data_IF_995335524388
#
_entry.id   IF_995335524388
#
_cell.length_a   1.000
_cell.length_b   1.000
_cell.length_c   1.000
_cell.angle_alpha   90.00
_cell.angle_beta   90.00
_cell.angle_gamma   90.00
#
_symmetry.space_group_name_H-M   'P 1'
#
loop_
_entity.id
_entity.type
_entity.pdbx_description
1 polymer ?
#
# COMPACT_ATOMS: atom_id res chain seq x y z
N UNK A 1 35.80 -34.40 -20.20
CA UNK A 1 35.50 -34.30 -21.48
C UNK A 1 33.81 -35.07 -21.19
N UNK A 2 32.90 -34.77 -20.35
CA UNK A 2 31.91 -34.85 -20.11
C UNK A 2 30.27 -34.51 -21.03
N UNK A 3 29.92 -35.94 -21.12
CA UNK A 3 28.84 -35.85 -22.38
C UNK A 3 27.65 -35.28 -21.60
N UNK A 4 27.17 -34.64 -22.18
CA UNK A 4 25.43 -34.26 -21.72
C UNK A 4 24.42 -35.25 -22.74
N UNK A 5 23.86 -36.44 -21.94
CA UNK A 5 22.55 -36.45 -22.82
C UNK A 5 21.68 -35.87 -22.48
N UNK A 6 20.98 -35.39 -23.53
CA UNK A 6 19.22 -34.94 -23.41
C UNK A 6 18.43 -36.46 -23.84
N UNK A 7 17.61 -36.40 -23.34
CA UNK A 7 16.40 -37.09 -23.19
C UNK A 7 15.35 -36.21 -23.02
N UNK A 8 14.13 -35.61 -23.77
CA UNK A 8 13.25 -35.55 -24.00
C UNK A 8 12.08 -36.32 -24.01
N UNK A 9 11.28 -35.90 -23.34
CA UNK A 9 9.79 -37.31 -23.58
C UNK A 9 8.98 -35.97 -23.18
N UNK A 10 8.12 -36.21 -24.01
CA UNK A 10 6.35 -35.36 -24.31
C UNK A 10 5.31 -36.20 -23.90
N UNK A 11 4.54 -35.47 -22.87
CA UNK A 11 3.16 -36.43 -22.54
C UNK A 11 2.91 -37.39 -21.68
N UNK A 12 2.36 -37.03 -20.68
CA UNK A 12 1.56 -37.92 -20.06
C UNK A 12 1.07 -36.71 -19.06
N UNK A 13 -0.56 -36.43 -19.07
CA UNK A 13 -1.26 -35.48 -18.02
C UNK A 13 -1.59 -36.34 -16.46
N UNK A 14 -1.90 -35.64 -15.67
CA UNK A 14 -2.70 -35.77 -14.63
C UNK A 14 -1.68 -36.39 -13.82
N UNK A 15 -1.59 -35.95 -12.50
CA UNK A 15 -2.03 -36.08 -11.13
C UNK A 15 -1.08 -34.65 -10.38
N UNK A 16 -2.05 -33.69 -9.86
CA UNK A 16 -1.85 -33.44 -8.84
C UNK A 16 -2.09 -33.92 -7.50
N UNK A 17 -1.03 -34.77 -6.79
CA UNK A 17 -1.29 -35.10 -5.77
C UNK A 17 -1.69 -34.14 -4.74
N UNK A 18 -2.07 -33.64 -3.86
CA UNK A 18 -2.58 -33.03 -2.89
C UNK A 18 -1.60 -33.64 -1.46
N UNK A 19 -0.53 -32.81 -1.17
CA UNK A 19 0.32 -32.55 0.10
C UNK A 19 -0.19 -31.48 0.74
N UNK A 20 -0.88 -31.72 1.55
CA UNK A 20 -1.49 -30.90 2.74
C UNK A 20 -0.26 -30.05 3.92
N UNK A 21 0.11 -29.29 3.00
CA UNK A 21 1.06 -28.30 3.91
C UNK A 21 0.20 -27.55 5.51
N UNK A 22 0.45 -28.15 6.70
CA UNK A 22 -0.03 -28.22 7.74
C UNK A 22 -0.43 -26.70 8.18
N UNK A 23 -1.72 -26.31 7.86
CA UNK A 23 -2.41 -25.00 8.39
C UNK A 23 -2.52 -24.45 9.65
N UNK A 24 -1.44 -24.20 9.88
CA UNK A 24 -0.75 -23.28 11.11
C UNK A 24 -1.69 -22.13 11.26
N UNK A 25 -2.55 -21.95 12.09
CA UNK A 25 -3.95 -21.38 11.74
C UNK A 25 -3.39 -19.61 11.33
N UNK A 26 -3.54 -18.98 10.07
CA UNK A 26 -3.65 -17.66 9.90
C UNK A 26 -4.83 -17.20 9.38
N UNK A 27 -5.18 -15.66 10.18
CA UNK A 27 -6.20 -15.05 8.77
C UNK A 27 -7.38 -15.78 9.27
N UNK A 28 -8.38 -14.85 10.23
CA UNK A 28 -9.61 -14.76 10.14
C UNK A 28 -9.72 -12.86 10.43
N UNK A 29 -8.62 -12.31 9.50
CA UNK A 29 -8.99 -11.15 9.76
C UNK A 29 -9.90 -10.78 8.44
N UNK A 30 -10.98 -10.24 8.49
CA UNK A 30 -12.25 -9.84 7.39
C UNK A 30 -11.75 -8.55 6.94
N UNK A 31 -11.57 -8.27 5.73
CA UNK A 31 -11.50 -7.34 4.79
C UNK A 31 -12.64 -5.90 5.06
N UNK A 32 -12.54 -5.00 5.07
CA UNK A 32 -14.10 -4.16 5.04
C UNK A 32 -13.77 -2.62 4.88
N UNK A 33 -14.72 -1.55 4.74
CA UNK A 33 -14.65 -0.51 4.84
C UNK A 33 -15.59 0.01 5.36
N UNK A 34 -15.35 1.48 5.81
CA UNK A 34 -16.44 2.37 6.54
C UNK A 34 -16.26 3.66 6.01
N UNK A 35 -17.11 4.43 6.20
CA UNK A 35 -17.16 6.13 5.86
C UNK A 35 -16.94 6.84 7.29
N UNK A 36 -15.75 7.48 7.37
CA UNK A 36 -15.46 8.92 8.36
C UNK A 36 -16.71 9.24 9.69
N UNK A 37 -17.46 9.47 8.80
CA UNK A 37 -18.81 9.97 9.73
C UNK A 37 -19.79 8.19 10.62
N UNK A 38 -19.15 7.49 10.14
CA UNK A 38 -19.86 6.24 10.40
C UNK A 38 -19.86 6.27 12.34
N UNK A 39 -20.81 6.06 12.34
CA UNK A 39 -20.81 5.85 14.03
C UNK A 39 -20.15 4.85 15.17
N UNK A 40 -19.65 5.23 15.57
CA UNK A 40 -19.10 3.90 16.79
C UNK A 40 -19.50 4.22 18.33
N UNK A 41 -19.93 2.60 18.50
CA UNK A 41 -20.04 3.32 19.96
C UNK A 41 -18.93 2.60 20.38
N UNK A 42 -17.72 2.85 20.76
CA UNK A 42 -16.21 2.74 20.88
C UNK A 42 -16.84 2.57 22.67
N UNK A 43 -16.18 1.70 23.35
CA UNK A 43 -16.10 1.35 24.55
C UNK A 43 -15.18 1.94 24.91
N UNK A 44 -14.96 1.67 26.54
CA UNK A 44 -13.59 1.97 26.94
C UNK A 44 -12.63 1.00 27.35
N UNK A 45 -13.19 -0.25 27.37
CA UNK A 45 -12.29 -1.23 27.16
C UNK A 45 -11.87 -1.51 25.64
N UNK A 46 -12.20 -1.55 24.42
CA UNK A 46 -11.86 -1.29 23.26
C UNK A 46 -10.90 -0.28 23.06
N UNK A 47 -10.93 1.16 23.83
CA UNK A 47 -9.65 1.92 24.07
C UNK A 47 -8.36 1.17 24.53
N UNK A 48 -8.42 0.76 25.25
CA UNK A 48 -7.93 0.20 27.20
C UNK A 48 -6.99 -1.18 25.91
N UNK A 49 -7.69 -1.75 25.37
CA UNK A 49 -7.27 -2.87 24.35
C UNK A 49 -6.66 -2.88 23.66
N UNK A 50 -7.19 -1.72 22.92
CA UNK A 50 -6.40 -1.09 21.47
C UNK A 50 -4.88 -0.23 22.12
N UNK A 51 -4.80 0.15 23.29
CA UNK A 51 -3.63 0.73 23.86
C UNK A 51 -2.16 -0.16 24.28
N UNK A 52 -3.05 -1.63 24.65
CA UNK A 52 -2.29 -2.87 25.18
C UNK A 52 -2.23 -3.73 23.72
N UNK A 53 -2.55 -3.93 22.93
CA UNK A 53 -2.20 -4.14 21.57
C UNK A 53 -0.99 -3.09 21.01
N UNK A 54 -1.14 -1.91 20.82
CA UNK A 54 -0.36 -1.39 20.63
C UNK A 54 1.08 -0.95 21.31
N UNK A 55 1.15 -1.15 23.00
CA UNK A 55 2.40 -1.52 23.27
C UNK A 55 2.95 -2.67 23.31
N UNK A 56 2.49 -3.76 22.86
CA UNK A 56 3.11 -5.00 22.87
C UNK A 56 3.64 -5.10 21.00
N UNK A 57 3.43 -4.06 20.40
CA UNK A 57 3.74 -4.06 18.77
C UNK A 57 5.24 -3.47 18.78
N UNK A 58 5.57 -3.14 20.04
CA UNK A 58 7.28 -2.60 19.46
C UNK A 58 8.07 -3.61 18.95
N UNK A 59 7.77 -4.52 18.32
CA UNK A 59 8.75 -5.54 17.59
C UNK A 59 8.11 -5.01 15.75
N UNK A 60 9.39 -5.06 15.20
CA UNK A 60 9.06 -3.43 13.99
C UNK A 60 8.95 -4.92 13.20
N UNK A 61 7.80 -5.60 12.36
CA UNK A 61 6.86 -5.97 11.59
C UNK A 61 6.51 -7.62 11.70
N UNK A 62 5.31 -8.25 11.74
CA UNK A 62 5.27 -9.65 11.35
C UNK A 62 4.33 -9.44 9.87
N UNK A 63 4.87 -10.13 9.09
CA UNK A 63 4.24 -10.25 7.75
C UNK A 63 3.04 -11.02 7.56
N UNK A 64 1.95 -10.32 7.01
CA UNK A 64 0.29 -10.94 7.26
C UNK A 64 0.09 -10.94 8.45
N UNK A 65 0.56 -10.98 9.73
CA UNK A 65 -0.32 -10.66 10.82
C UNK A 65 -0.01 -8.94 11.38
N UNK A 66 1.04 -8.41 11.28
CA UNK A 66 1.36 -6.77 11.99
C UNK A 66 2.43 -6.19 10.56
N UNK A 67 1.66 -5.54 10.06
CA UNK A 67 2.52 -4.62 8.75
C UNK A 67 3.05 -3.11 8.76
N UNK A 68 3.19 -3.08 10.53
CA UNK A 68 3.92 -1.46 11.12
C UNK A 68 3.38 -0.47 11.02
N UNK A 69 2.21 -0.43 10.78
CA UNK A 69 1.31 1.07 10.42
C UNK A 69 1.55 2.06 11.86
N UNK A 70 1.56 1.65 12.75
CA UNK A 70 1.48 2.77 14.11
C UNK A 70 2.56 3.43 14.12
N UNK A 71 3.82 3.50 13.17
CA UNK A 71 5.06 3.64 13.24
C UNK A 71 4.81 4.78 11.68
N UNK A 72 5.65 6.19 12.05
CA UNK A 72 5.45 6.94 11.05
C UNK A 72 6.57 6.90 9.98
N UNK A 73 6.89 6.38 9.20
CA UNK A 73 8.30 6.18 8.76
C UNK A 73 8.49 7.25 7.46
N UNK A 74 9.91 7.07 7.55
CA UNK A 74 11.00 8.73 6.94
C UNK A 74 10.30 8.90 5.37
N UNK A 75 9.55 7.58 4.79
CA UNK A 75 9.55 8.25 3.39
C UNK A 75 7.89 8.41 3.09
N UNK A 76 7.60 8.35 4.57
CA UNK A 76 5.78 9.06 4.12
C UNK A 76 6.48 10.63 4.89
N UNK A 77 7.23 11.37 5.59
CA UNK A 77 7.69 12.91 5.33
C UNK A 77 7.90 12.94 4.12
N UNK A 78 8.84 12.34 3.08
CA UNK A 78 9.80 12.32 1.95
C UNK A 78 8.28 12.91 0.65
N UNK A 79 7.71 11.96 0.65
CA UNK A 79 6.21 12.16 0.20
C UNK A 79 5.66 13.09 0.10
N UNK A 80 5.47 13.71 1.67
CA UNK A 80 4.72 15.04 2.12
C UNK A 80 5.21 15.95 0.83
N UNK A 81 6.57 15.96 1.43
CA UNK A 81 7.08 17.31 1.06
C UNK A 81 7.49 17.70 -0.32
N UNK A 82 7.71 16.30 -1.39
CA UNK A 82 7.10 16.55 -2.71
C UNK A 82 5.86 16.75 -2.89
N UNK A 83 4.59 16.25 -2.37
CA UNK A 83 3.21 16.66 -2.46
C UNK A 83 2.95 18.25 -2.54
N UNK A 84 3.47 19.05 -1.53
CA UNK A 84 3.54 20.25 -1.16
C UNK A 84 4.13 21.00 -2.47
N UNK A 85 5.09 20.36 -3.04
CA UNK A 85 5.92 21.43 -4.46
C UNK A 85 5.09 20.83 -5.80
N UNK A 86 4.04 19.94 -5.78
CA UNK A 86 3.26 20.02 -6.66
C UNK A 86 1.82 20.64 -6.52
N UNK A 87 1.37 20.64 -5.36
CA UNK A 87 -0.20 20.18 -4.97
C UNK A 87 -1.46 21.75 -5.96
N UNK A 88 -0.05 22.61 -6.26
CA UNK A 88 -0.74 23.88 -6.91
C UNK A 88 -1.18 23.70 -8.52
N UNK A 89 -0.24 22.12 -8.71
CA UNK A 89 -1.07 21.82 -10.68
C UNK A 89 -2.05 21.44 -10.53
N UNK A 90 -2.86 20.57 -9.52
CA UNK A 90 -4.08 20.14 -9.66
C UNK A 90 -5.03 21.34 -9.47
N UNK A 91 -6.20 21.92 -10.38
CA UNK A 91 -7.20 22.64 -10.70
C UNK A 91 -8.64 21.92 -10.54
N UNK A 92 -8.34 21.08 -10.98
CA UNK A 92 -10.10 20.03 -10.37
C UNK A 92 -10.02 18.92 -9.42
N UNK A 93 -11.42 18.72 -8.98
CA UNK A 93 -11.50 17.26 -7.99
C UNK A 93 -10.62 16.26 -8.53
N UNK A 94 -9.86 16.07 -7.47
CA UNK A 94 -8.91 14.84 -7.73
C UNK A 94 -9.22 13.50 -6.60
N UNK A 95 -9.67 12.24 -7.00
CA UNK A 95 -9.57 11.47 -6.51
C UNK A 95 -8.58 10.57 -6.12
N UNK A 96 -7.82 10.73 -4.65
CA UNK A 96 -7.04 9.87 -4.19
C UNK A 96 -7.17 8.89 -3.64
N UNK A 97 -6.02 7.74 -3.37
CA UNK A 97 -6.16 6.17 -2.76
C UNK A 97 -4.86 6.32 -1.66
N UNK A 98 -4.63 6.56 -0.78
CA UNK A 98 -3.14 6.14 0.00
C UNK A 98 -3.32 4.65 0.43
N UNK A 99 -2.43 3.89 -0.40
CA UNK A 99 -2.31 2.65 0.08
C UNK A 99 -1.34 2.18 1.18
N UNK A 100 -1.63 1.51 2.50
CA UNK A 100 -0.54 1.22 3.55
C UNK A 100 -0.38 2.59 4.20
N UNK A 101 -2.06 3.18 4.44
CA UNK A 101 -1.48 4.38 5.37
C UNK A 101 -0.84 4.40 6.32
N UNK A 102 -1.08 3.93 7.29
CA UNK A 102 -0.38 3.75 8.27
C UNK A 102 -0.65 5.01 9.36
N UNK A 103 0.06 6.54 9.48
CA UNK A 103 -0.48 6.93 9.97
C UNK A 103 -1.23 7.96 9.32
N UNK A 104 -1.44 7.83 7.57
CA UNK A 104 -2.44 8.60 7.13
C UNK A 104 -1.21 10.08 6.71
N UNK A 105 -0.30 10.06 6.59
CA UNK A 105 0.60 11.37 6.62
C UNK A 105 0.61 12.14 5.21
N UNK A 106 0.72 11.53 4.37
CA UNK A 106 0.59 11.57 2.76
C UNK A 106 -0.69 12.37 2.60
N UNK A 107 -1.54 11.23 2.34
CA UNK A 107 -3.22 11.61 2.14
C UNK A 107 -3.40 12.77 3.16
N UNK A 108 -3.73 12.95 4.76
CA UNK A 108 -4.07 13.91 5.58
C UNK A 108 -3.30 15.28 4.63
N UNK A 109 -1.93 15.37 4.27
CA UNK A 109 -2.10 16.94 3.85
C UNK A 109 -2.77 16.87 2.67
N UNK A 110 -2.73 16.23 1.72
CA UNK A 110 -3.90 16.74 0.80
C UNK A 110 -4.95 16.77 1.10
N UNK A 111 -5.76 16.07 2.18
CA UNK A 111 -7.21 16.09 2.16
C UNK A 111 -7.51 17.71 2.74
N UNK A 112 -6.61 18.11 3.36
CA UNK A 112 -6.52 19.83 3.77
C UNK A 112 -6.74 20.49 3.06
N UNK A 113 -7.29 20.11 1.56
CA UNK A 113 -7.18 20.82 0.25
C UNK A 113 -8.63 20.58 -0.16
N UNK A 114 -9.90 20.99 -0.62
CA UNK A 114 -11.27 20.69 -0.64
C UNK A 114 -11.13 20.33 -2.58
N UNK A 115 -9.49 20.59 -3.09
CA UNK A 115 -10.12 19.71 -4.37
C UNK A 115 -9.92 18.33 -4.33
N UNK A 116 -9.05 17.90 -3.45
CA UNK A 116 -8.98 16.20 -3.03
C UNK A 116 -10.01 15.60 -2.23
N UNK A 117 -10.34 14.37 -2.95
CA UNK A 117 -11.01 13.42 -2.27
C UNK A 117 -9.95 11.78 -1.99
N UNK A 118 -9.76 11.80 -0.65
CA UNK A 118 -8.97 11.13 -0.23
C UNK A 118 -9.45 10.15 0.60
N UNK A 119 -9.19 8.95 0.14
CA UNK A 119 -9.49 7.70 1.07
C UNK A 119 -8.12 6.72 1.13
N UNK A 120 -8.54 5.96 2.49
CA UNK A 120 -7.21 5.32 2.84
C UNK A 120 -7.22 4.08 3.46
N UNK A 121 -6.08 3.54 3.20
CA UNK A 121 -5.87 1.75 3.12
C UNK A 121 -5.00 1.42 4.06
N UNK A 122 -5.30 0.56 5.02
CA UNK A 122 -4.15 -0.10 5.65
C UNK A 122 -4.65 -1.71 5.70
N UNK A 123 -3.70 -2.55 6.08
CA UNK A 123 -4.30 -4.28 6.46
C UNK A 123 -4.98 -4.34 7.70
N UNK A 124 -4.28 -3.29 8.96
CA UNK A 124 -4.92 -3.26 10.52
C UNK A 124 -5.98 -2.31 10.09
N UNK A 125 -7.14 -2.87 10.89
CA UNK A 125 -8.12 -1.78 10.86
C UNK A 125 -8.02 -0.77 12.00
N UNK A 126 -7.50 -1.55 13.01
CA UNK A 126 -7.06 -0.11 14.51
C UNK A 126 -5.98 0.42 13.66
N UNK A 127 -5.76 0.64 12.65
CA UNK A 127 -4.58 1.68 11.81
C UNK A 127 -5.66 2.84 11.24
N UNK A 128 -6.38 1.89 10.65
CA UNK A 128 -7.16 2.92 9.66
C UNK A 128 -8.24 3.92 11.12
N UNK A 129 -8.58 2.98 12.25
CA UNK A 129 -9.16 3.94 12.80
C UNK A 129 -8.52 5.20 13.38
N UNK A 130 -6.92 4.69 13.69
CA UNK A 130 -6.35 6.00 14.31
C UNK A 130 -6.11 6.94 13.06
N UNK A 131 -6.03 6.44 12.11
CA UNK A 131 -5.63 7.79 10.74
C UNK A 131 -7.06 8.56 11.10
N UNK A 132 -8.51 7.70 10.88
CA UNK A 132 -9.86 8.49 10.86
C UNK A 132 -9.74 9.49 12.16
N UNK A 133 -9.11 9.07 13.47
CA UNK A 133 -9.13 9.96 14.51
C UNK A 133 -8.40 11.11 14.38
N UNK A 134 -7.51 11.22 13.58
CA UNK A 134 -6.81 12.09 13.19
C UNK A 134 -7.32 12.86 11.97
N UNK A 135 -8.08 12.31 11.10
CA UNK A 135 -8.70 12.80 10.09
C UNK A 135 -9.99 13.73 10.90
N UNK A 136 -10.38 13.65 11.99
CA UNK A 136 -11.65 14.19 12.62
C UNK A 136 -11.20 15.67 13.68
N UNK A 137 -9.19 15.33 13.62
CA UNK A 137 -9.18 16.43 14.45
C UNK A 137 -8.51 17.71 13.37
N UNK A 138 -8.37 17.39 12.14
CA UNK A 138 -7.86 18.08 11.21
C UNK A 138 -9.23 19.08 10.38
N UNK A 139 -8.93 19.97 9.83
CA UNK A 139 -10.05 20.73 9.04
C UNK A 139 -9.99 20.45 7.59
N UNK A 140 -10.29 19.48 7.44
CA UNK A 140 -10.47 19.18 5.50
C UNK A 140 -12.17 18.62 5.28
N UNK A 141 -12.03 17.18 4.47
CA UNK A 141 -12.82 16.51 3.44
C UNK A 141 -13.55 15.63 4.65
N UNK A 142 -14.63 15.50 5.02
CA UNK A 142 -14.88 14.30 5.43
C UNK A 142 -16.13 13.60 5.25
N UNK A 143 -15.73 12.80 3.90
CA UNK A 143 -16.29 12.07 2.97
C UNK A 143 -15.23 10.65 2.88
N UNK A 144 -14.42 10.32 3.51
CA UNK A 144 -13.12 9.64 3.49
C UNK A 144 -13.99 8.30 3.55
N UNK A 145 -13.57 7.18 2.68
CA UNK A 145 -13.94 6.14 2.53
C UNK A 145 -12.06 5.22 3.58
N UNK A 146 -12.66 4.51 4.87
CA UNK A 146 -11.27 3.84 5.25
C UNK A 146 -11.52 2.35 5.28
N UNK A 147 -10.33 2.17 4.30
CA UNK A 147 -10.65 0.75 3.63
C UNK A 147 -10.05 -0.20 4.81
N UNK A 148 -9.59 -1.49 5.38
CA UNK A 148 -8.99 -2.24 5.93
C UNK A 148 -8.91 -3.87 4.95
N UNK A 149 -7.81 -4.59 5.46
CA UNK A 149 -7.66 -5.70 4.93
C UNK A 149 -6.41 -5.87 3.72
N UNK A 150 -6.26 -7.11 3.05
CA UNK A 150 -5.30 -7.44 2.30
C UNK A 150 -5.68 -6.69 0.59
N UNK A 151 -4.74 -5.99 0.55
CA UNK A 151 -4.86 -6.13 -0.81
C UNK A 151 -5.61 -6.36 -2.38
N UNK A 152 -5.07 -7.93 -1.85
CA UNK A 152 -5.85 -9.18 -3.01
C UNK A 152 -7.71 -8.63 -2.80
N UNK A 153 -7.94 -7.79 -1.72
CA UNK A 153 -9.58 -7.92 -1.33
C UNK A 153 -10.16 -6.94 -1.90
N UNK A 154 -9.20 -5.91 -1.96
CA UNK A 154 -10.00 -4.44 -2.19
C UNK A 154 -10.19 -4.35 -3.26
N UNK A 155 -10.11 -4.95 -4.46
CA UNK A 155 -10.29 -4.88 -5.21
C UNK A 155 -11.84 -5.16 -6.17
N UNK A 156 -12.49 -6.01 -5.29
CA UNK A 156 -13.94 -6.79 -4.64
C UNK A 156 -14.96 -5.45 -4.61
N UNK A 157 -14.16 -4.29 -3.64
CA UNK A 157 -14.75 -2.97 -3.39
C UNK A 157 -14.40 -1.68 -3.56
N UNK A 158 -13.46 -1.62 -4.38
CA UNK A 158 -13.02 -0.24 -4.91
C UNK A 158 -13.73 -0.20 -6.59
N UNK A 159 -14.42 0.59 -6.67
CA UNK A 159 -14.14 0.37 -8.23
C UNK A 159 -13.42 0.39 -9.15
N UNK A 160 -13.67 0.02 -10.41
CA UNK A 160 -12.60 -0.22 -11.31
C UNK A 160 -11.84 1.55 -11.81
N UNK A 161 -10.73 1.56 -12.06
CA UNK A 161 -10.37 3.12 -12.50
C UNK A 161 -11.04 4.44 -11.90
N UNK A 162 -10.94 4.56 -10.40
CA UNK A 162 -11.46 5.11 -10.02
C UNK A 162 -10.88 6.58 -9.63
N UNK A 163 -9.40 6.13 -9.25
CA UNK A 163 -8.42 7.23 -8.46
C UNK A 163 -7.58 7.43 -9.72
N UNK A 164 -7.52 9.14 -9.74
CA UNK A 164 -6.59 10.39 -9.89
C UNK A 164 -5.16 10.22 -9.78
N UNK A 165 -5.21 9.74 -8.47
CA UNK A 165 -3.75 9.46 -7.77
C UNK A 165 -3.84 8.20 -6.80
N UNK A 166 -2.72 7.44 -7.05
CA UNK A 166 -2.39 6.65 -5.97
C UNK A 166 -1.24 6.73 -5.08
N UNK A 167 -1.47 7.07 -3.40
CA UNK A 167 0.08 7.52 -3.02
C UNK A 167 0.19 6.49 -2.04
N UNK A 168 1.67 5.74 -1.87
CA UNK A 168 2.27 4.76 -1.11
C UNK A 168 3.24 5.30 -0.76
N UNK A 169 3.81 4.94 0.71
CA UNK A 169 5.07 4.98 1.00
C UNK A 169 5.58 3.89 2.10
N UNK A 170 6.80 2.93 1.97
CA UNK A 170 6.95 2.02 2.25
C UNK A 170 6.28 0.63 2.24
N UNK A 171 5.40 0.83 1.31
CA UNK A 171 5.08 -1.15 0.91
C UNK A 171 5.08 -1.62 0.43
N UNK A 172 6.78 -1.19 -0.15
CA UNK A 172 7.78 -2.93 -1.27
C UNK A 172 8.80 -3.14 -0.25
N UNK A 173 8.92 -2.96 0.90
CA UNK A 173 9.88 -3.95 1.43
C UNK A 173 9.76 -5.30 1.58
N UNK A 174 8.44 -5.68 0.86
CA UNK A 174 8.41 -7.49 0.74
C UNK A 174 7.87 -7.87 -0.64
N UNK A 175 8.83 -8.05 -1.21
CA UNK A 175 8.62 -8.46 -2.41
C UNK A 175 7.68 -9.94 -3.14
N UNK A 176 7.30 -10.38 -1.72
CA UNK A 176 6.29 -11.55 -1.93
C UNK A 176 4.78 -10.48 -2.29
N UNK A 177 4.72 -9.40 -2.42
CA UNK A 177 3.42 -8.72 -1.75
C UNK A 177 3.35 -7.94 -2.96
N UNK A 178 4.38 -7.84 -4.12
CA UNK A 178 4.22 -6.95 -5.56
C UNK A 178 3.16 -7.40 -6.47
N UNK A 179 2.97 -8.59 -6.28
CA UNK A 179 2.16 -9.37 -7.06
C UNK A 179 0.38 -8.14 -7.04
N UNK A 180 0.58 -8.16 -5.17
CA UNK A 180 -1.32 -8.05 -5.00
C UNK A 180 -0.99 -6.40 -4.94
N UNK A 181 -0.21 -5.59 -4.97
CA UNK A 181 0.57 -4.37 -5.33
C UNK A 181 -0.16 -3.75 -6.51
N UNK A 182 0.71 -4.33 -7.02
CA UNK A 182 0.53 -3.95 -9.07
C UNK A 182 -0.87 -3.94 -8.89
N UNK A 183 -1.31 -5.51 -8.70
CA UNK A 183 -2.94 -5.63 -9.23
C UNK A 183 -4.16 -4.42 -8.76
N UNK A 184 -3.38 -4.50 -7.68
CA UNK A 184 -4.53 -3.20 -6.86
C UNK A 184 -4.65 -1.60 -7.44
N UNK A 185 -3.09 -1.74 -7.89
CA UNK A 185 -2.88 -0.08 -8.73
C UNK A 185 -3.32 -0.40 -10.25
N UNK A 186 -3.27 -1.52 -10.97
CA UNK A 186 -3.48 -1.84 -12.34
C UNK A 186 -5.67 -1.65 -12.18
N UNK A 187 -5.85 -2.76 -11.20
CA UNK A 187 -7.68 -1.90 -10.63
C UNK A 187 -7.76 -0.67 -10.79
N UNK A 188 -7.36 -0.27 -10.06
CA UNK A 188 -8.28 1.15 -9.17
C UNK A 188 -7.71 2.38 -9.84
N UNK A 189 -6.68 2.61 -10.43
CA UNK A 189 -6.17 3.99 -11.45
C UNK A 189 -6.50 4.22 -12.63
N UNK A 190 -7.07 5.29 -12.77
CA UNK A 190 -7.47 5.76 -14.19
C UNK A 190 -6.32 5.75 -15.14
N UNK A 191 -6.62 5.95 -16.42
CA UNK A 191 -6.04 5.21 -17.12
C UNK A 191 -4.64 7.29 -17.54
N UNK A 192 -5.35 7.51 -16.98
CA UNK A 192 -4.16 8.97 -16.97
C UNK A 192 -3.83 9.68 -15.67
N UNK A 193 -4.12 8.52 -14.56
CA UNK A 193 -3.62 8.40 -13.11
C UNK A 193 -2.05 7.81 -13.13
N UNK A 194 -1.71 9.03 -11.81
CA UNK A 194 -0.14 9.14 -11.29
C UNK A 194 -0.18 8.23 -9.92
N UNK A 195 0.91 7.41 -9.75
CA UNK A 195 1.09 6.84 -8.55
C UNK A 195 2.63 7.54 -8.14
N UNK A 196 2.46 7.86 -6.73
CA UNK A 196 3.79 8.12 -6.06
C UNK A 196 3.91 7.47 -5.27
N UNK A 197 4.95 6.61 -5.30
CA UNK A 197 5.52 5.91 -4.24
C UNK A 197 6.65 6.14 -3.81
N UNK A 198 7.02 6.65 -2.49
CA UNK A 198 8.13 6.64 -1.86
C UNK A 198 8.70 5.63 -0.88
N UNK A 199 9.87 5.17 -1.41
CA UNK A 199 10.77 4.00 -0.21
C UNK A 199 11.92 4.10 -0.12
N UNK A 200 12.53 3.52 0.46
CA UNK A 200 13.94 3.05 1.11
C UNK A 200 14.23 2.10 -0.64
N UNK A 201 15.49 2.70 -0.90
CA UNK A 201 16.37 1.70 -2.12
C UNK A 201 16.82 0.08 -1.59
N UNK A 202 16.99 0.02 -0.57
CA UNK A 202 17.27 -0.93 -0.21
C UNK A 202 16.31 -1.29 1.07
N UNK A 203 16.22 -2.30 1.67
CA UNK A 203 15.68 -2.86 2.82
C UNK A 203 16.73 -4.10 3.08
N UNK A 204 17.36 -3.77 4.64
CA UNK A 204 18.27 -5.40 5.01
C UNK A 204 17.43 -6.41 5.58
N UNK A 205 17.57 -7.60 5.23
CA UNK A 205 16.89 -8.69 5.59
C UNK A 205 15.58 -9.19 5.08
N UNK A 206 14.87 -8.25 3.83
CA UNK A 206 14.20 -8.78 3.26
C UNK A 206 14.51 -8.81 1.72
N UNK A 207 13.89 -9.11 0.99
CA UNK A 207 13.94 -8.94 -0.62
C UNK A 207 13.62 -8.37 -1.16
N UNK A 208 12.71 -6.58 -0.74
CA UNK A 208 12.16 -5.94 -1.43
C UNK A 208 13.16 -4.66 -1.68
N UNK A 209 12.68 -3.49 -2.46
CA UNK A 209 13.43 -2.22 -2.23
C UNK A 209 13.12 -1.57 -3.83
N UNK A 210 13.47 -0.62 -4.00
CA UNK A 210 13.01 0.23 -5.14
C UNK A 210 13.15 -0.69 -6.30
N UNK A 211 15.01 -1.00 -6.54
CA UNK A 211 14.90 -1.80 -7.86
C UNK A 211 14.81 -2.91 -7.84
N UNK A 212 14.31 -3.46 -7.22
CA UNK A 212 13.30 -4.92 -7.65
C UNK A 212 12.16 -5.16 -7.37
N UNK A 213 11.40 -3.93 -7.39
CA UNK A 213 10.12 -3.36 -7.63
C UNK A 213 9.86 -3.25 -9.39
N UNK A 214 10.95 -1.98 -9.51
CA UNK A 214 11.15 -1.52 -10.68
C UNK A 214 11.40 -2.56 -11.66
N UNK A 215 12.13 -3.53 -11.35
CA UNK A 215 12.24 -4.97 -12.42
C UNK A 215 10.75 -5.62 -12.38
N UNK A 216 10.29 -5.57 -11.19
CA UNK A 216 9.09 -6.76 -11.15
C UNK A 216 8.36 -6.00 -11.94
N UNK A 217 7.93 -4.79 -11.87
CA UNK A 217 6.50 -4.28 -12.55
C UNK A 217 7.00 -3.86 -14.10
N UNK A 218 8.26 -3.32 -14.25
CA UNK A 218 8.31 -3.05 -15.97
C UNK A 218 8.33 -4.39 -16.56
N UNK A 219 8.46 -6.20 -15.51
CA UNK A 219 8.36 -6.96 -16.67
C UNK A 219 7.09 -7.29 -16.96
N UNK A 220 5.76 -7.03 -16.23
CA UNK A 220 4.58 -6.90 -16.32
C UNK A 220 4.18 -6.11 -17.42
N UNK A 221 4.72 -5.23 -17.97
CA UNK A 221 4.01 -4.29 -19.17
C UNK A 221 2.96 -3.28 -18.78
N UNK A 222 2.49 -3.36 -17.44
CA UNK A 222 1.58 -2.10 -17.76
C UNK A 222 1.68 -0.94 -16.94
N UNK A 223 2.93 -0.64 -16.53
CA UNK A 223 3.21 0.70 -16.07
C UNK A 223 4.33 0.78 -16.35
N UNK A 224 5.32 2.21 -16.70
CA UNK A 224 6.35 2.81 -16.64
C UNK A 224 6.44 3.74 -15.45
N UNK A 225 7.90 3.83 -15.08
CA UNK A 225 8.12 4.17 -13.79
C UNK A 225 9.57 5.70 -13.84
N UNK A 226 9.00 6.63 -13.36
CA UNK A 226 10.84 7.33 -13.11
C UNK A 226 10.85 7.88 -11.59
N UNK A 227 12.29 7.88 -11.60
CA UNK A 227 12.46 8.73 -10.32
C UNK A 227 12.10 10.17 -10.38
N UNK A 228 11.68 10.63 -9.44
CA UNK A 228 11.25 11.70 -9.39
C UNK A 228 12.04 12.63 -8.37
N UNK A 229 12.46 12.04 -7.33
CA UNK A 229 13.29 12.97 -6.19
C UNK A 229 14.22 12.25 -6.00
N UNK A 230 15.04 11.84 -5.36
CA UNK A 230 16.17 11.39 -4.29
C UNK A 230 16.22 11.77 -3.06
N UNK A 231 16.16 11.18 -2.29
CA UNK A 231 16.41 11.63 -0.80
C UNK A 231 18.12 11.44 -0.27
N UNK A 232 18.58 11.65 -0.23
CA UNK A 232 20.07 11.59 0.52
C UNK A 232 20.34 11.30 1.91
N UNK A 233 20.42 10.50 2.43
CA UNK A 233 20.54 9.57 4.00
C UNK A 233 21.24 8.51 4.15
N UNK A 234 21.41 8.15 5.07
CA UNK A 234 21.63 6.96 5.43
C UNK A 234 21.73 5.71 4.71
N UNK A 235 20.40 5.63 4.49
CA UNK A 235 19.71 4.76 3.40
C UNK A 235 19.14 5.58 2.24
N UNK A 236 19.79 5.74 0.98
CA UNK A 236 18.72 6.52 0.25
C UNK A 236 17.51 6.23 0.12
N UNK A 237 16.51 7.00 -0.19
CA UNK A 237 15.46 7.39 0.07
C UNK A 237 14.71 7.89 -1.44
N UNK A 238 13.93 7.09 -2.12
CA UNK A 238 13.23 7.74 -3.82
C UNK A 238 11.79 7.75 -3.80
N UNK A 239 11.62 8.42 -4.70
CA UNK A 239 9.99 8.69 -4.75
C UNK A 239 10.15 8.26 -6.37
N UNK A 240 9.19 7.38 -6.61
CA UNK A 240 9.22 6.98 -8.29
C UNK A 240 7.13 7.57 -8.32
N UNK A 241 7.13 8.26 -9.45
CA UNK A 241 6.34 8.37 -10.51
C UNK A 241 6.35 6.90 -11.52
N UNK A 242 4.89 6.65 -11.26
CA UNK A 242 4.49 5.36 -11.36
C UNK A 242 2.92 5.58 -12.91
N UNK A 243 3.41 5.50 -14.13
CA UNK A 243 2.06 5.76 -14.88
C UNK A 243 1.76 4.29 -15.89
N UNK A 244 0.32 4.25 -16.10
CA UNK A 244 0.59 3.37 -17.09
C UNK A 244 1.24 3.31 -18.15
N UNK A 245 1.34 1.86 -19.08
CA UNK A 245 2.32 2.41 -20.15
C UNK A 245 1.46 2.27 -21.43
N UNK A 246 1.47 3.35 -22.05
CA UNK A 246 0.69 3.97 -23.58
C UNK A 246 0.85 2.37 -24.11
N UNK A 247 0.34 2.02 -24.64
CA UNK A 247 -0.42 1.34 -26.37
C UNK A 247 -0.25 1.66 -27.43
#
# INVERSE_FOLDING_TARGET
>A
MFKFNFNIDENSNNEYSNTKEDDIGLSNQKFGYFHINDLQNESNEDEENNRKKFDSYRSDLVPNIYEGGFKTWECSHDLVDFLKSIINNFQDTTTVLEVGCGSGLPGLELNKHKQFHVDFQDFNREVVEQTRKQLKREKGNYNNRMFFGDWGDLINIIPSKYYDIILTSETIYNSGNYRKLVKLFDHTLKSEGTIYLAAKVYYFGVQGGVRQFEEFITKTGLFNTRVIQVVDANVKREILEIKRSTC
#
